data_IF_228181740011
#
_entry.id   IF_228181740011
#
_cell.length_a   1.000
_cell.length_b   1.000
_cell.length_c   1.000
_cell.angle_alpha   90.00
_cell.angle_beta   90.00
_cell.angle_gamma   90.00
#
_symmetry.space_group_name_H-M   'P 1'
#
loop_
_entity.id
_entity.type
_entity.pdbx_description
1 polymer ?
#
# COMPACT_ATOMS: atom_id res chain seq x y z
N UNK A 1 25.01 -6.88 21.41
CA UNK A 1 23.74 -8.12 22.70
C UNK A 1 24.75 -9.42 22.09
N UNK A 2 25.45 -10.02 23.77
CA UNK A 2 25.72 -11.39 22.89
C UNK A 2 24.48 -12.17 21.80
N UNK A 3 23.56 -12.18 21.93
CA UNK A 3 22.52 -12.49 21.38
C UNK A 3 22.82 -12.59 20.02
N UNK A 4 23.28 -11.37 19.49
CA UNK A 4 23.47 -11.26 17.68
C UNK A 4 24.44 -12.46 17.88
N UNK A 5 25.05 -12.34 18.17
CA UNK A 5 26.56 -13.09 17.80
C UNK A 5 26.14 -14.85 18.33
N UNK A 6 25.06 -15.51 18.73
CA UNK A 6 24.49 -16.55 18.20
C UNK A 6 23.60 -16.55 16.98
N UNK A 7 22.93 -15.65 17.12
CA UNK A 7 22.18 -15.32 15.71
C UNK A 7 23.04 -15.43 14.60
N UNK A 8 23.85 -14.80 14.69
CA UNK A 8 25.24 -15.28 13.53
C UNK A 8 25.87 -16.28 13.08
N UNK A 9 25.34 -17.68 14.28
CA UNK A 9 26.07 -19.14 14.01
C UNK A 9 25.08 -19.70 12.70
N UNK A 10 26.05 -20.58 12.32
CA UNK A 10 25.45 -21.45 11.30
C UNK A 10 24.18 -22.47 11.48
N UNK A 11 23.85 -22.50 12.51
CA UNK A 11 22.97 -23.90 13.49
C UNK A 11 22.37 -23.22 13.87
N UNK A 12 21.02 -23.83 12.79
CA UNK A 12 19.51 -23.34 12.71
C UNK A 12 18.84 -23.79 14.41
N UNK A 13 19.69 -24.49 15.33
CA UNK A 13 19.27 -25.24 16.48
C UNK A 13 19.91 -23.71 17.43
N UNK A 14 20.97 -23.23 17.36
CA UNK A 14 21.25 -21.98 18.22
C UNK A 14 20.50 -20.97 17.60
N UNK A 15 20.49 -20.86 17.05
CA UNK A 15 19.82 -19.35 16.29
C UNK A 15 18.41 -19.72 16.35
N UNK A 16 17.55 -20.50 16.56
CA UNK A 16 16.33 -20.72 17.26
C UNK A 16 16.30 -20.60 18.70
N UNK A 17 17.21 -20.89 19.35
CA UNK A 17 17.19 -20.50 21.20
C UNK A 17 17.85 -19.31 21.39
N UNK A 18 18.38 -18.56 20.84
CA UNK A 18 18.59 -17.21 20.57
C UNK A 18 17.31 -16.44 20.82
N UNK A 19 16.61 -17.03 19.07
CA UNK A 19 15.07 -16.02 19.23
C UNK A 19 14.51 -16.33 20.55
N UNK A 20 14.10 -17.56 20.89
CA UNK A 20 13.33 -17.68 22.08
C UNK A 20 13.97 -16.82 23.32
N UNK A 21 14.87 -17.47 23.61
CA UNK A 21 15.75 -16.30 24.56
C UNK A 21 15.18 -15.19 24.32
N UNK A 22 15.42 -14.47 23.07
CA UNK A 22 15.16 -12.62 22.80
C UNK A 22 13.71 -11.95 23.08
N UNK A 23 12.51 -13.21 22.54
CA UNK A 23 11.45 -12.98 23.12
C UNK A 23 11.11 -12.91 24.73
N UNK A 24 11.61 -14.07 25.23
CA UNK A 24 11.77 -13.91 26.91
C UNK A 24 11.79 -12.41 27.68
N UNK A 25 13.25 -12.06 26.64
CA UNK A 25 14.11 -10.62 27.34
C UNK A 25 12.84 -9.82 27.04
N UNK A 26 12.49 -9.60 25.56
CA UNK A 26 11.80 -8.16 25.18
C UNK A 26 10.52 -7.98 25.91
N UNK A 27 9.98 -9.60 26.59
CA UNK A 27 8.46 -9.54 27.79
C UNK A 27 9.17 -8.89 29.02
N UNK A 28 10.70 -9.13 29.29
CA UNK A 28 10.75 -8.80 30.29
C UNK A 28 11.23 -7.36 30.51
N UNK A 29 11.87 -6.27 29.46
CA UNK A 29 12.77 -5.98 28.78
C UNK A 29 11.03 -4.47 28.92
N UNK A 30 10.21 -4.87 28.20
CA UNK A 30 9.19 -4.38 28.13
C UNK A 30 9.42 -3.35 26.52
N UNK A 31 8.42 -2.54 26.41
CA UNK A 31 8.19 -1.47 24.56
C UNK A 31 9.07 -0.70 24.76
N UNK A 32 10.10 -0.19 25.87
CA UNK A 32 11.00 0.85 25.88
C UNK A 32 12.13 0.11 24.79
N UNK A 33 13.12 -0.72 25.08
CA UNK A 33 13.81 -1.09 24.71
C UNK A 33 13.73 -1.83 23.05
N UNK A 34 12.36 -1.97 22.66
CA UNK A 34 12.05 -2.78 21.68
C UNK A 34 12.54 -2.11 20.21
N UNK A 35 12.80 -0.79 20.15
CA UNK A 35 13.49 -0.09 19.35
C UNK A 35 14.76 0.08 19.04
N UNK A 36 15.51 -0.36 20.17
CA UNK A 36 17.29 -0.05 20.55
C UNK A 36 17.21 -2.01 20.17
N UNK A 37 17.03 -2.61 20.51
CA UNK A 37 16.71 -4.34 20.15
C UNK A 37 16.80 -4.11 18.81
N UNK A 38 16.40 -3.75 17.99
CA UNK A 38 15.82 -3.84 16.27
C UNK A 38 16.58 -3.08 15.83
N UNK A 39 17.14 -1.82 16.17
CA UNK A 39 18.48 -1.03 15.94
C UNK A 39 19.99 -2.38 15.67
N UNK A 40 20.04 -2.89 17.04
CA UNK A 40 21.03 -3.48 17.75
C UNK A 40 21.12 -4.90 16.45
N UNK A 41 20.05 -5.44 16.03
CA UNK A 41 19.72 -6.00 15.42
C UNK A 41 19.97 -6.16 14.08
N UNK A 42 19.70 -5.46 13.17
CA UNK A 42 20.14 -4.76 12.33
C UNK A 42 21.66 -4.17 11.94
N UNK A 43 22.17 -3.47 13.04
CA UNK A 43 23.59 -3.18 13.17
C UNK A 43 24.56 -4.66 12.81
N UNK A 44 23.83 -5.53 13.75
CA UNK A 44 24.27 -7.24 14.21
C UNK A 44 24.27 -8.02 12.75
N UNK A 45 23.31 -8.09 12.10
CA UNK A 45 23.33 -8.86 11.04
C UNK A 45 23.34 -8.61 9.26
N UNK A 46 24.26 -7.74 9.01
CA UNK A 46 24.39 -7.11 7.95
C UNK A 46 24.70 -7.76 6.38
N UNK A 47 25.06 -9.04 6.50
CA UNK A 47 25.44 -9.79 5.57
C UNK A 47 25.33 -10.83 4.67
N UNK A 48 24.73 -10.87 3.85
CA UNK A 48 24.33 -11.99 2.94
C UNK A 48 23.11 -13.03 3.61
N UNK A 49 23.30 -14.35 4.01
CA UNK A 49 22.20 -14.77 4.83
C UNK A 49 21.51 -14.07 6.16
N UNK A 50 23.08 -13.71 6.58
CA UNK A 50 22.32 -12.86 7.83
C UNK A 50 21.22 -11.75 7.90
N UNK A 51 21.03 -11.95 6.56
CA UNK A 51 19.92 -10.59 6.64
C UNK A 51 18.46 -11.41 6.25
N UNK A 52 18.43 -12.97 5.68
CA UNK A 52 17.01 -13.56 6.23
C UNK A 52 17.41 -13.80 7.90
N UNK A 53 17.94 -14.00 8.30
CA UNK A 53 17.81 -14.54 9.69
C UNK A 53 17.54 -12.91 10.23
N UNK A 54 18.24 -11.87 10.63
CA UNK A 54 17.15 -10.74 10.76
C UNK A 54 15.62 -10.82 10.10
N UNK A 55 15.71 -10.75 9.33
CA UNK A 55 13.92 -10.50 8.75
C UNK A 55 13.42 -11.28 9.40
N UNK A 56 13.55 -12.74 9.44
CA UNK A 56 13.16 -13.94 10.35
C UNK A 56 12.99 -13.46 11.94
N UNK A 57 13.81 -13.12 12.32
CA UNK A 57 14.20 -12.84 13.97
C UNK A 57 12.79 -11.64 14.40
N UNK A 58 13.05 -10.33 13.41
CA UNK A 58 12.06 -9.22 13.77
C UNK A 58 10.49 -10.01 13.53
N UNK A 59 10.25 -10.76 12.69
CA UNK A 59 8.57 -10.91 12.12
C UNK A 59 8.36 -12.21 13.59
N UNK A 60 9.21 -13.00 14.21
CA UNK A 60 9.30 -13.90 15.35
C UNK A 60 9.44 -13.24 16.22
N UNK A 61 9.97 -12.14 16.71
CA UNK A 61 9.50 -10.59 17.86
C UNK A 61 8.46 -10.30 17.39
N UNK A 62 7.78 -10.01 16.50
CA UNK A 62 6.23 -9.44 16.13
C UNK A 62 5.19 -10.24 16.27
N UNK A 63 5.56 -11.36 16.29
CA UNK A 63 4.54 -12.69 16.33
C UNK A 63 4.20 -12.72 18.15
N UNK A 64 5.26 -12.86 18.82
CA UNK A 64 5.26 -13.08 20.31
C UNK A 64 5.06 -11.93 21.11
N UNK A 65 5.01 -10.53 20.14
CA UNK A 65 4.51 -9.05 21.16
C UNK A 65 3.02 -9.33 20.24
N UNK A 66 2.26 -9.80 19.23
CA UNK A 66 0.63 -9.96 19.18
C UNK A 66 0.38 -11.04 19.76
N UNK A 67 1.22 -11.42 21.05
CA UNK A 67 0.60 -13.14 22.05
C UNK A 67 0.54 -12.17 22.88
N UNK A 68 1.48 -11.49 23.16
CA UNK A 68 1.24 -10.22 24.42
C UNK A 68 0.05 -9.35 24.76
N UNK A 69 0.17 -8.96 26.33
CA UNK A 69 -1.04 -8.06 26.65
C UNK A 69 -1.32 -7.04 25.54
N UNK A 70 -1.88 -6.20 25.31
CA UNK A 70 -2.94 -5.15 24.78
C UNK A 70 -1.88 -4.05 24.42
N UNK A 71 -1.93 -3.94 26.03
CA UNK A 71 -0.64 -2.33 25.93
C UNK A 71 0.64 -2.63 25.56
N UNK A 72 1.09 -2.94 25.20
CA UNK A 72 2.31 -3.52 24.09
C UNK A 72 2.58 -2.54 23.07
N UNK A 73 2.72 -1.43 23.14
CA UNK A 73 3.13 -0.24 22.10
C UNK A 73 4.25 -0.45 21.71
N UNK A 74 4.02 -0.56 19.75
CA UNK A 74 5.73 -0.50 19.21
C UNK A 74 5.74 0.17 18.07
N UNK A 75 4.73 1.04 18.46
CA UNK A 75 5.44 2.78 17.49
C UNK A 75 6.60 3.12 17.55
N UNK A 76 7.52 3.57 18.36
CA UNK A 76 9.06 3.64 18.22
C UNK A 76 9.72 3.11 17.69
N UNK A 77 9.02 1.84 17.10
CA UNK A 77 9.96 1.03 16.27
C UNK A 77 9.40 0.59 14.66
N UNK A 78 8.34 0.93 14.75
CA UNK A 78 7.29 0.49 13.34
C UNK A 78 8.34 1.36 12.25
N UNK A 79 8.56 2.83 12.15
CA UNK A 79 9.25 3.07 11.03
C UNK A 79 10.76 2.32 10.98
N UNK A 80 11.29 2.03 11.48
CA UNK A 80 12.69 1.10 11.63
C UNK A 80 12.14 -0.37 10.82
N UNK A 81 11.24 -1.04 11.50
CA UNK A 81 10.62 -2.39 11.45
C UNK A 81 10.42 -2.04 9.97
N UNK A 82 9.14 -1.17 9.12
CA UNK A 82 8.55 -0.87 7.86
C UNK A 82 10.11 -0.24 6.91
N UNK A 83 11.09 0.13 7.53
CA UNK A 83 11.76 0.63 6.51
C UNK A 83 12.80 -0.86 5.73
N UNK A 84 13.09 -1.67 6.75
CA UNK A 84 14.01 -3.06 6.86
C UNK A 84 12.90 -4.05 6.22
N UNK A 85 11.47 -3.55 6.21
CA UNK A 85 10.86 -4.92 5.34
C UNK A 85 10.26 -4.43 4.40
N UNK A 86 10.45 -2.73 3.87
CA UNK A 86 10.27 -2.81 2.30
C UNK A 86 11.77 -2.22 1.52
N UNK A 87 12.52 -2.05 2.51
CA UNK A 87 14.51 -1.81 1.14
C UNK A 87 14.63 -3.40 1.12
N UNK A 88 13.93 -4.63 1.62
CA UNK A 88 14.01 -6.07 1.42
C UNK A 88 13.07 -6.25 0.23
N UNK A 89 11.92 -5.92 0.23
CA UNK A 89 11.32 -6.33 -0.36
C UNK A 89 11.53 -5.86 -2.08
N UNK A 90 12.01 -4.84 -2.01
CA UNK A 90 12.54 -4.24 -3.80
C UNK A 90 14.31 -4.15 -3.85
N UNK A 91 14.98 -4.56 -2.93
CA UNK A 91 15.79 -4.77 -2.99
C UNK A 91 16.93 -6.24 -3.08
N UNK A 92 15.20 -7.46 -2.72
CA UNK A 92 15.78 -8.41 -3.30
C UNK A 92 16.07 -8.84 -4.89
N UNK A 93 15.75 -8.36 -5.85
CA UNK A 93 15.76 -8.33 -7.04
C UNK A 93 17.29 -8.15 -7.77
N UNK A 94 17.59 -6.89 -6.92
CA UNK A 94 18.97 -6.48 -7.57
C UNK A 94 19.65 -7.57 -6.86
N UNK A 95 19.81 -7.98 -5.73
CA UNK A 95 20.66 -9.02 -5.14
C UNK A 95 20.55 -10.44 -5.85
N UNK A 96 19.04 -10.78 -6.64
CA UNK A 96 19.40 -12.16 -7.00
C UNK A 96 19.84 -12.00 -8.81
N UNK A 97 19.68 -10.69 -8.67
CA UNK A 97 20.70 -10.60 -10.40
C UNK A 97 22.02 -10.27 -9.81
N UNK A 98 22.90 -9.53 -8.83
CA UNK A 98 23.89 -9.57 -8.19
C UNK A 98 24.92 -10.65 -7.83
N UNK A 99 23.87 -11.22 -7.00
CA UNK A 99 24.52 -12.57 -6.54
C UNK A 99 24.67 -14.10 -7.95
N UNK A 100 24.57 -13.98 -8.67
CA UNK A 100 24.86 -14.90 -9.86
C UNK A 100 26.01 -14.34 -10.47
N UNK A 101 26.94 -13.12 -9.80
CA UNK A 101 28.33 -13.00 -10.39
C UNK A 101 28.93 -13.17 -9.25
N UNK A 102 28.47 -13.01 -8.06
CA UNK A 102 29.39 -12.95 -7.01
C UNK A 102 29.79 -14.82 -6.84
N UNK A 103 30.19 -15.01 -7.74
CA UNK A 103 30.97 -16.38 -7.67
C UNK A 103 32.34 -16.19 -6.48
N UNK A 104 31.85 -16.73 -5.90
CA UNK A 104 33.54 -17.93 -5.19
C UNK A 104 33.38 -17.99 -3.66
N UNK A 105 32.90 -19.23 -3.05
CA UNK A 105 33.58 -20.01 -1.81
C UNK A 105 32.26 -19.79 -1.01
N UNK A 106 31.16 -19.87 -1.29
CA UNK A 106 30.54 -20.68 -0.17
C UNK A 106 29.45 -21.76 -0.44
N UNK A 107 29.48 -22.74 0.47
CA UNK A 107 28.74 -23.89 0.00
C UNK A 107 26.73 -23.30 0.76
N UNK A 108 26.99 -22.39 1.31
CA UNK A 108 25.64 -21.90 1.65
C UNK A 108 24.56 -21.31 0.44
N UNK A 109 24.06 -21.38 -0.30
CA UNK A 109 22.82 -21.05 -1.27
C UNK A 109 21.67 -20.56 -0.09
N UNK A 110 21.06 -19.55 -0.37
CA UNK A 110 20.42 -19.60 -0.19
C UNK A 110 18.71 -20.33 0.01
N UNK A 111 18.77 -21.36 -1.18
CA UNK A 111 18.10 -22.41 -0.84
C UNK A 111 18.03 -23.30 0.46
N UNK A 112 19.38 -23.16 0.83
CA UNK A 112 19.58 -24.29 2.27
C UNK A 112 18.97 -23.52 3.00
N UNK A 113 18.71 -21.96 3.45
CA UNK A 113 18.69 -21.64 4.59
C UNK A 113 16.95 -21.70 4.50
N UNK A 114 16.76 -22.34 5.84
CA UNK A 114 15.06 -22.28 6.11
C UNK A 114 14.35 -20.98 6.39
N UNK A 115 15.10 -19.94 6.83
CA UNK A 115 14.23 -18.77 7.13
C UNK A 115 14.39 -17.60 5.83
N UNK A 116 15.34 -18.18 4.48
CA UNK A 116 15.41 -17.55 3.32
C UNK A 116 13.99 -18.53 2.10
N UNK A 117 13.34 -18.95 2.78
CA UNK A 117 12.44 -19.80 1.97
C UNK A 117 10.81 -19.37 1.65
N UNK A 118 10.58 -17.94 2.89
CA UNK A 118 9.32 -17.74 2.70
C UNK A 118 9.45 -15.90 3.48
N UNK A 119 9.19 -15.48 1.43
CA UNK A 119 8.92 -14.06 1.91
C UNK A 119 7.42 -13.66 2.97
N UNK A 120 8.20 -12.59 4.27
CA UNK A 120 7.57 -12.74 5.41
C UNK A 120 7.02 -11.35 5.28
N UNK A 121 7.47 -10.30 4.38
CA UNK A 121 7.29 -9.05 4.24
C UNK A 121 5.27 -8.67 4.47
N UNK A 122 5.09 -9.69 3.73
CA UNK A 122 3.34 -9.34 3.65
C UNK A 122 2.99 -9.68 5.01
N UNK A 123 3.49 -10.60 5.56
CA UNK A 123 2.52 -11.18 7.37
C UNK A 123 3.29 -10.24 8.36
N UNK A 124 4.74 -9.36 7.91
CA UNK A 124 5.08 -8.69 8.77
C UNK A 124 4.04 -7.21 8.88
N UNK A 125 3.53 -6.29 7.45
CA UNK A 125 2.91 -5.84 7.43
C UNK A 125 1.42 -6.07 7.87
N UNK A 126 0.65 -7.19 7.86
CA UNK A 126 -0.54 -7.88 8.52
C UNK A 126 -0.24 -7.39 10.29
N UNK A 127 0.83 -7.74 10.52
CA UNK A 127 1.08 -7.59 12.13
C UNK A 127 1.20 -6.34 12.46
N UNK A 128 2.02 -5.17 11.72
CA UNK A 128 2.31 -4.24 12.19
C UNK A 128 0.74 -3.58 12.08
N UNK A 129 0.22 -3.58 11.01
CA UNK A 129 -1.17 -3.24 11.29
C UNK A 129 -2.31 -3.50 12.18
N UNK A 130 -2.31 -5.07 12.67
CA UNK A 130 -2.95 -5.06 13.75
C UNK A 130 -1.79 -4.09 15.59
N UNK A 131 -1.08 -4.00 15.23
CA UNK A 131 0.11 -3.75 16.56
C UNK A 131 -0.03 -2.10 16.90
N UNK A 132 -0.17 -1.58 15.71
CA UNK A 132 -0.59 0.05 15.84
C UNK A 132 -0.83 0.91 16.88
N UNK A 133 -0.45 1.54 17.74
CA UNK A 133 -1.29 2.11 18.45
C UNK A 133 -1.68 4.00 18.38
N UNK A 134 -0.66 4.10 17.61
CA UNK A 134 -0.72 5.83 17.24
C UNK A 134 -0.95 6.03 15.71
N UNK A 135 -1.56 7.40 15.37
CA UNK A 135 -2.13 7.32 14.16
C UNK A 135 -1.02 8.05 13.38
N UNK A 136 0.22 8.58 13.59
CA UNK A 136 0.87 9.24 13.07
C UNK A 136 1.70 7.91 12.60
N UNK A 137 1.82 7.03 13.63
CA UNK A 137 2.54 5.68 12.51
C UNK A 137 1.63 4.96 11.65
N UNK A 138 0.54 5.30 11.49
CA UNK A 138 -0.15 4.78 9.85
C UNK A 138 0.36 5.30 8.60
N UNK A 139 0.87 6.40 8.95
CA UNK A 139 1.46 7.18 7.44
C UNK A 139 3.08 6.53 7.30
N UNK A 140 3.28 6.43 8.44
CA UNK A 140 5.02 5.81 8.04
C UNK A 140 4.94 4.69 7.86
N UNK A 141 4.24 3.50 7.75
CA UNK A 141 3.86 2.33 6.96
C UNK A 141 3.38 2.51 5.73
N UNK A 142 2.98 3.49 5.25
CA UNK A 142 2.59 3.68 3.99
C UNK A 142 3.36 4.49 2.68
N UNK A 143 4.06 5.28 3.24
CA UNK A 143 4.82 6.33 2.86
C UNK A 143 6.04 5.70 1.97
N UNK A 144 7.04 4.97 2.39
CA UNK A 144 7.39 3.93 2.05
C UNK A 144 7.20 3.16 0.80
N UNK A 145 6.23 2.58 1.32
CA UNK A 145 5.59 2.09 -0.14
C UNK A 145 4.83 2.58 -1.12
N UNK A 146 4.51 4.48 -1.16
CA UNK A 146 3.80 4.90 -1.88
C UNK A 146 4.95 5.65 -2.94
N UNK A 147 6.01 5.69 -2.11
CA UNK A 147 7.47 6.05 -3.09
C UNK A 147 7.80 4.72 -3.99
N UNK A 148 8.29 3.98 -3.71
CA UNK A 148 8.23 2.76 -4.20
C UNK A 148 7.16 2.35 -5.80
N UNK A 149 5.91 3.08 -4.90
CA UNK A 149 4.93 2.66 -5.88
C UNK A 149 4.69 3.81 -6.88
N UNK A 150 5.40 4.87 -7.21
CA UNK A 150 5.64 6.30 -7.91
C UNK A 150 6.63 5.98 -8.82
N UNK A 151 7.89 5.34 -8.18
CA UNK A 151 9.17 5.08 -8.41
C UNK A 151 8.97 3.45 -9.82
N UNK A 152 8.75 2.78 -9.38
CA UNK A 152 8.97 1.35 -9.51
C UNK A 152 7.73 1.34 -11.04
N UNK A 153 8.83 0.75 -12.07
CA UNK A 153 7.86 0.17 -13.64
C UNK A 153 7.93 -1.16 -14.02
N UNK A 154 8.49 -1.81 -12.75
CA UNK A 154 7.79 -3.24 -13.03
C UNK A 154 6.66 -3.73 -12.25
N UNK A 155 6.06 -4.20 -13.08
CA UNK A 155 4.99 -4.92 -12.72
C UNK A 155 4.76 -6.05 -11.55
N UNK A 156 5.66 -6.88 -11.48
CA UNK A 156 6.04 -8.07 -10.27
C UNK A 156 6.43 -7.02 -8.86
N UNK A 157 6.55 -5.87 -9.00
CA UNK A 157 7.37 -5.19 -7.92
C UNK A 157 5.54 -4.40 -7.47
N UNK A 158 5.12 -4.11 -8.60
CA UNK A 158 3.88 -3.57 -8.04
C UNK A 158 2.93 -4.16 -7.31
N UNK A 159 2.47 -6.05 -7.96
CA UNK A 159 1.67 -6.61 -7.40
C UNK A 159 2.42 -7.19 -6.05
N UNK A 160 3.86 -7.16 -6.03
CA UNK A 160 4.08 -6.83 -4.52
C UNK A 160 3.79 -6.38 -3.09
N UNK A 161 4.07 -5.08 -3.90
CA UNK A 161 3.74 -3.73 -3.21
C UNK A 161 1.81 -3.79 -2.84
N UNK A 162 0.97 -4.09 -3.55
CA UNK A 162 -0.60 -4.37 -3.35
C UNK A 162 -0.55 -5.36 -3.07
N UNK A 163 -0.16 -7.24 -2.54
CA UNK A 163 -0.40 -7.74 -1.94
C UNK A 163 0.17 -7.33 -0.28
N UNK A 164 0.66 -6.54 -0.13
CA UNK A 164 1.67 -5.83 0.95
C UNK A 164 0.34 -4.64 1.81
N UNK A 165 0.35 -3.72 0.96
CA UNK A 165 -0.99 -3.23 1.46
C UNK A 165 -2.49 -3.96 1.46
N UNK A 166 -2.46 -5.04 0.86
CA UNK A 166 -3.95 -5.87 1.11
C UNK A 166 -4.05 -5.99 2.37
N UNK A 167 -2.56 -6.87 2.97
CA UNK A 167 -2.21 -7.21 4.31
C UNK A 167 -1.98 -6.44 5.36
N UNK A 168 -1.78 -5.09 5.15
CA UNK A 168 -1.58 -4.03 5.61
C UNK A 168 -3.22 -3.83 6.37
N UNK A 169 -4.22 -3.58 4.84
CA UNK A 169 -5.48 -3.26 5.29
C UNK A 169 -6.09 -4.41 6.06
N UNK A 170 -5.91 -5.97 6.20
CA UNK A 170 -6.31 -6.93 7.13
C UNK A 170 -5.92 -6.51 8.42
N UNK A 171 -4.84 -6.45 8.33
CA UNK A 171 -4.21 -5.94 10.11
C UNK A 171 -4.80 -4.79 10.55
N UNK A 172 -5.56 -3.71 9.91
CA UNK A 172 -5.78 -2.70 10.22
C UNK A 172 -7.20 -2.77 10.76
N UNK A 173 -8.12 -3.46 10.06
CA UNK A 173 -9.46 -4.12 10.25
C UNK A 173 -9.64 -4.66 11.18
N UNK A 174 -8.42 -5.77 12.01
CA UNK A 174 -8.34 -6.22 12.64
C UNK A 174 -8.08 -5.34 14.54
N UNK A 175 -7.57 -4.93 14.02
CA UNK A 175 -6.85 -3.19 15.37
C UNK A 175 -8.33 -3.17 16.30
N UNK A 176 -8.18 -3.29 17.23
CA UNK A 176 -8.66 -2.73 18.23
C UNK A 176 -8.18 -1.29 19.23
N UNK A 177 -7.43 -0.75 19.02
CA UNK A 177 -6.38 -0.47 19.46
C UNK A 177 -6.57 1.15 19.18
N UNK A 178 -6.88 1.89 17.85
CA UNK A 178 -7.21 2.24 17.01
C UNK A 178 -8.62 2.96 17.07
N UNK A 179 -8.67 4.35 16.64
CA UNK A 179 -10.09 4.45 16.83
C UNK A 179 -10.54 4.77 15.72
N UNK A 180 -12.30 4.78 14.97
CA UNK A 180 -12.27 4.37 13.53
C UNK A 180 -12.90 5.62 13.58
N UNK A 181 -12.59 6.92 14.22
CA UNK A 181 -12.34 8.49 13.86
C UNK A 181 -11.00 8.52 13.22
N UNK A 182 -9.75 8.12 13.70
CA UNK A 182 -8.45 8.38 13.15
C UNK A 182 -8.35 7.70 12.47
N UNK A 183 -8.48 6.66 11.82
CA UNK A 183 -8.86 5.46 10.56
C UNK A 183 -9.95 6.47 9.40
N UNK A 184 -10.80 6.93 9.36
CA UNK A 184 -11.05 7.95 8.76
C UNK A 184 -10.33 9.12 8.68
N UNK A 185 -10.03 9.91 9.49
CA UNK A 185 -8.72 11.16 9.49
C UNK A 185 -7.80 10.28 8.00
N UNK A 186 -6.93 9.53 8.85
CA UNK A 186 -6.30 8.47 8.05
C UNK A 186 -6.77 8.18 6.65
N UNK A 187 -7.54 7.76 6.18
CA UNK A 187 -8.08 7.21 4.87
C UNK A 187 -8.51 8.89 3.84
N UNK A 188 -9.11 9.93 4.42
CA UNK A 188 -9.52 11.11 3.86
C UNK A 188 -7.29 11.87 3.53
N UNK A 189 -7.44 12.15 4.31
CA UNK A 189 -5.48 12.74 4.45
C UNK A 189 -4.64 11.98 3.50
N UNK A 190 -4.79 10.64 3.01
CA UNK A 190 -4.11 9.80 2.23
C UNK A 190 -4.75 10.66 0.58
N UNK A 191 -6.37 10.13 0.72
CA UNK A 191 -7.14 10.75 -0.23
C UNK A 191 -6.63 11.92 -1.26
N UNK A 192 -6.40 12.97 0.33
CA UNK A 192 -6.50 14.15 -0.32
C UNK A 192 -5.17 14.34 -0.98
N UNK A 193 -3.91 14.04 -0.06
CA UNK A 193 -2.54 13.90 -0.38
C UNK A 193 -2.27 12.83 -1.84
N UNK A 194 -2.98 12.49 -2.29
CA UNK A 194 -2.71 11.64 -3.79
C UNK A 194 -3.34 12.58 -4.54
N UNK A 195 -4.44 12.76 -4.55
CA UNK A 195 -5.05 14.14 -5.25
C UNK A 195 -4.30 15.48 -5.59
N UNK A 196 -3.49 15.88 -4.65
CA UNK A 196 -1.74 16.69 -4.93
C UNK A 196 -1.01 16.05 -5.35
N UNK A 197 -0.40 14.74 -5.29
CA UNK A 197 0.47 14.35 -6.09
C UNK A 197 -0.10 14.34 -7.92
N UNK A 198 -1.54 13.94 -7.92
CA UNK A 198 -2.10 13.37 -9.21
C UNK A 198 -2.00 15.71 -10.38
N UNK A 199 -2.45 16.09 -9.69
CA UNK A 199 -2.43 17.69 -10.11
C UNK A 199 -0.75 17.96 -10.00
N UNK A 200 0.25 18.20 -9.50
CA UNK A 200 1.48 18.54 -9.65
C UNK A 200 1.88 17.90 -10.57
N UNK A 201 1.83 16.93 -10.87
CA UNK A 201 2.43 15.55 -11.86
C UNK A 201 1.94 16.34 -13.05
N UNK A 202 0.75 17.16 -13.76
CA UNK A 202 0.34 17.28 -14.61
C UNK A 202 0.62 19.30 -15.38
N UNK A 203 1.13 20.03 -14.18
CA UNK A 203 1.42 21.19 -14.02
C UNK A 203 3.36 21.09 -14.06
N UNK A 204 4.26 20.35 -14.12
CA UNK A 204 5.10 20.31 -14.24
C UNK A 204 5.90 19.28 -15.54
N UNK A 205 5.03 18.35 -16.66
CA UNK A 205 5.22 18.42 -17.51
C UNK A 205 4.87 19.48 -18.74
N UNK A 206 4.28 20.60 -18.32
CA UNK A 206 4.13 21.35 -19.68
C UNK A 206 5.08 22.46 -19.43
N UNK A 207 5.92 22.84 -18.47
CA UNK A 207 6.98 23.80 -18.10
C UNK A 207 8.29 23.61 -18.46
N UNK A 208 8.65 22.29 -17.95
CA UNK A 208 10.13 21.65 -18.15
C UNK A 208 10.44 21.09 -19.58
N UNK A 209 9.82 20.76 -20.19
CA UNK A 209 9.66 19.87 -21.89
C UNK A 209 10.07 21.59 -22.46
N UNK A 210 9.42 22.72 -22.57
CA UNK A 210 9.49 23.67 -23.54
C UNK A 210 10.85 24.32 -23.20
N UNK A 211 11.16 24.58 -22.18
CA UNK A 211 12.65 25.11 -21.45
C UNK A 211 13.30 24.63 -21.84
N UNK A 212 13.72 23.01 -21.67
CA UNK A 212 14.76 22.28 -22.25
C UNK A 212 15.04 22.44 -23.42
N UNK A 213 13.97 22.70 -24.25
CA UNK A 213 14.15 22.48 -25.65
C UNK A 213 14.84 23.79 -26.22
N UNK A 214 14.04 24.79 -25.41
CA UNK A 214 14.51 26.34 -26.22
C UNK A 214 15.73 26.62 -25.78
N UNK A 215 16.40 25.99 -24.07
CA UNK A 215 17.84 25.94 -23.66
C UNK A 215 19.12 24.97 -24.60
N UNK A 216 18.41 23.60 -25.38
CA UNK A 216 19.51 22.96 -26.28
C UNK A 216 19.22 24.10 -27.70
N UNK A 217 18.02 24.49 -28.19
CA UNK A 217 18.39 25.17 -29.51
C UNK A 217 19.27 26.39 -29.35
N UNK A 218 19.89 27.09 -28.06
CA UNK A 218 20.60 28.12 -28.65
C UNK A 218 22.50 27.60 -28.49
N UNK A 219 22.43 26.41 -28.21
CA UNK A 219 24.18 25.87 -28.30
C UNK A 219 23.53 24.79 -29.87
N UNK A 220 24.41 24.78 -30.44
CA UNK A 220 24.57 24.21 -31.87
C UNK A 220 25.06 22.48 -31.12
N UNK A 221 24.85 22.14 -30.72
CA UNK A 221 24.41 20.75 -29.67
C UNK A 221 24.38 19.87 -31.10
N UNK A 222 24.63 18.79 -31.88
CA UNK A 222 24.67 17.95 -32.41
C UNK A 222 23.79 16.97 -31.78
N UNK A 223 22.50 16.79 -32.01
CA UNK A 223 21.78 16.30 -31.39
C UNK A 223 22.41 13.86 -30.89
N UNK A 224 22.49 13.60 -30.42
CA UNK A 224 22.83 12.23 -30.06
C UNK A 224 22.09 11.71 -31.22
N UNK A 225 23.25 10.60 -32.20
CA UNK A 225 22.52 9.99 -33.35
C UNK A 225 21.06 9.42 -33.04
N UNK A 226 19.87 9.19 -33.50
CA UNK A 226 19.00 9.26 -33.54
C UNK A 226 18.77 7.20 -33.41
N UNK A 227 18.08 6.83 -32.16
CA UNK A 227 18.27 4.91 -31.51
C UNK A 227 17.50 4.67 -32.68
N UNK A 228 17.44 3.64 -33.60
CA UNK A 228 15.89 3.37 -34.26
C UNK A 228 15.69 2.29 -33.29
N UNK A 229 14.07 2.45 -33.59
CA UNK A 229 13.51 0.66 -32.96
C UNK A 229 12.68 0.96 -31.80
N UNK A 230 13.01 -0.41 -30.97
CA UNK A 230 12.64 -0.13 -29.62
C UNK A 230 13.26 0.47 -29.03
N UNK A 231 13.73 1.51 -29.12
CA UNK A 231 14.15 2.24 -27.74
C UNK A 231 13.77 3.67 -27.66
N UNK A 232 13.10 3.77 -28.83
CA UNK A 232 12.12 5.21 -29.17
C UNK A 232 10.47 4.81 -28.34
N UNK A 233 10.38 3.52 -28.34
CA UNK A 233 8.91 2.91 -27.43
C UNK A 233 9.66 2.79 -26.27
N UNK A 234 10.29 2.60 -25.79
CA UNK A 234 11.33 2.56 -24.32
C UNK A 234 10.90 3.72 -24.04
N UNK A 235 11.43 4.92 -24.57
CA UNK A 235 11.53 6.29 -24.49
C UNK A 235 10.00 6.96 -23.95
N UNK A 236 9.23 6.62 -25.33
CA UNK A 236 7.97 7.10 -24.94
C UNK A 236 7.31 6.31 -24.13
N UNK A 237 7.28 5.25 -23.70
CA UNK A 237 6.88 4.89 -22.41
C UNK A 237 7.65 5.05 -21.29
N UNK A 238 9.08 5.45 -21.01
CA UNK A 238 9.46 6.60 -19.90
C UNK A 238 9.06 7.78 -19.39
N UNK A 239 8.01 8.19 -20.74
CA UNK A 239 7.86 9.32 -20.28
C UNK A 239 6.11 9.51 -20.34
N UNK A 240 5.76 8.65 -20.51
CA UNK A 240 4.12 8.37 -19.83
C UNK A 240 4.34 7.58 -18.67
N UNK A 241 4.73 8.16 -17.62
CA UNK A 241 4.57 8.17 -16.19
C UNK A 241 3.35 8.14 -15.77
N UNK A 242 2.78 7.05 -15.94
CA UNK A 242 1.62 6.49 -15.57
C UNK A 242 2.11 5.52 -14.40
N UNK A 243 1.77 6.87 -12.90
CA UNK A 243 2.06 6.91 -11.48
C UNK A 243 1.23 5.43 -11.22
N UNK A 244 1.93 4.36 -10.67
CA UNK A 244 1.22 3.46 -10.03
C UNK A 244 0.20 4.01 -8.96
N UNK A 245 -0.05 4.90 -8.49
CA UNK A 245 -0.74 5.70 -7.40
C UNK A 245 -1.91 5.36 -7.47
N UNK A 246 -2.68 5.17 -8.84
CA UNK A 246 -3.96 4.64 -8.72
C UNK A 246 -4.06 3.19 -7.68
N UNK A 247 -3.26 2.02 -7.57
CA UNK A 247 -3.38 1.45 -7.40
C UNK A 247 -3.70 1.29 -5.72
N UNK A 248 -2.83 2.80 -5.12
CA UNK A 248 -2.66 2.91 -3.59
C UNK A 248 -4.32 4.05 -3.51
N UNK A 249 -4.47 4.69 -4.55
CA UNK A 249 -6.13 4.93 -4.54
C UNK A 249 -7.38 3.91 -4.20
N UNK A 250 -7.12 2.78 -5.30
CA UNK A 250 -7.89 1.68 -5.12
C UNK A 250 -7.80 1.31 -4.10
N UNK A 251 -6.82 1.01 -3.02
CA UNK A 251 -6.61 0.10 -1.79
C UNK A 251 -6.95 1.41 -0.81
N UNK A 252 -6.87 2.14 -0.45
CA UNK A 252 -7.56 3.25 0.20
C UNK A 252 -9.14 3.37 0.15
N UNK A 253 -9.72 3.05 -0.77
CA UNK A 253 -11.19 3.38 -1.30
C UNK A 253 -11.44 1.79 -0.76
N UNK A 254 -11.42 0.62 -1.19
CA UNK A 254 -11.23 -0.69 -0.45
C UNK A 254 -10.94 -0.79 1.03
N UNK A 255 -10.28 -0.03 1.85
CA UNK A 255 -10.01 0.06 3.13
C UNK A 255 -11.41 1.04 3.89
N UNK A 256 -11.82 2.09 3.04
CA UNK A 256 -12.96 3.24 3.36
C UNK A 256 -14.46 1.79 3.58
N UNK A 257 -14.24 1.37 2.02
CA UNK A 257 -16.26 0.44 2.21
C UNK A 257 -15.74 -0.88 3.25
N UNK A 258 -14.50 -1.80 3.67
CA UNK A 258 -14.36 -2.37 4.83
C UNK A 258 -14.68 -1.47 6.23
N UNK A 259 -14.54 -0.99 6.63
CA UNK A 259 -14.82 0.39 7.84
C UNK A 259 -15.88 0.38 7.83
N UNK A 260 -16.55 1.05 6.32
CA UNK A 260 -17.81 1.25 6.55
C UNK A 260 -19.18 0.06 6.85
N UNK A 261 -18.35 -1.18 5.93
CA UNK A 261 -19.49 -1.77 6.30
C UNK A 261 -19.36 -2.83 7.52
N UNK A 262 -18.44 -3.12 8.81
CA UNK A 262 -18.28 -3.26 9.67
C UNK A 262 -18.93 -2.70 11.04
N UNK A 263 -18.57 -1.15 10.28
CA UNK A 263 -19.24 -0.18 11.46
C UNK A 263 -20.36 0.61 11.15
N UNK A 264 -21.64 -0.25 10.27
CA UNK A 264 -23.26 0.19 10.23
C UNK A 264 -23.63 0.33 11.32
N UNK A 265 -23.23 1.66 11.60
CA UNK A 265 -23.65 2.38 12.71
C UNK A 265 -24.28 3.72 12.41
N UNK A 266 -25.92 3.81 12.76
CA UNK A 266 -26.57 5.68 12.06
C UNK A 266 -26.43 7.16 13.32
N UNK A 267 -24.86 6.41 13.45
CA UNK A 267 -24.53 7.47 14.57
C UNK A 267 -24.34 8.72 13.69
N UNK A 268 -24.67 9.89 14.34
CA UNK A 268 -24.90 11.35 13.62
C UNK A 268 -22.93 11.43 13.32
N UNK A 269 -22.61 11.42 14.11
CA UNK A 269 -20.75 11.76 13.97
C UNK A 269 -20.26 10.68 13.04
N UNK A 270 -20.67 9.50 12.90
CA UNK A 270 -20.40 8.40 11.71
C UNK A 270 -20.84 9.26 10.31
N UNK A 271 -21.98 10.03 10.39
CA UNK A 271 -22.87 10.58 9.27
C UNK A 271 -21.86 11.41 8.56
N UNK A 272 -21.07 12.15 9.79
CA UNK A 272 -20.62 13.71 9.81
C UNK A 272 -19.38 13.17 9.09
N UNK A 273 -18.80 12.05 9.75
CA UNK A 273 -17.05 11.87 9.07
C UNK A 273 -17.29 11.41 7.84
N UNK A 274 -18.39 10.32 7.00
CA UNK A 274 -18.15 9.78 5.97
C UNK A 274 -18.58 10.85 4.98
N UNK A 275 -19.58 11.82 5.07
CA UNK A 275 -19.97 12.88 4.30
C UNK A 275 -19.02 13.91 3.22
N UNK A 276 -17.87 13.87 3.88
CA UNK A 276 -17.01 14.66 2.62
C UNK A 276 -16.57 13.43 1.76
N UNK A 277 -16.32 12.44 2.10
CA UNK A 277 -15.99 10.95 1.07
C UNK A 277 -16.82 11.33 -0.50
N UNK A 278 -18.10 11.94 -0.25
CA UNK A 278 -18.88 11.84 -1.70
C UNK A 278 -18.07 12.65 -2.84
N UNK A 279 -17.48 13.83 -2.25
CA UNK A 279 -16.41 14.86 -3.23
C UNK A 279 -15.25 13.82 -4.16
N UNK A 280 -14.90 12.78 -2.81
CA UNK A 280 -13.30 12.12 -3.49
C UNK A 280 -13.85 11.35 -4.48
N UNK A 281 -15.11 10.47 -3.73
CA UNK A 281 -15.33 9.55 -4.86
C UNK A 281 -16.28 9.89 -6.05
N UNK A 282 -16.67 11.22 -6.22
CA UNK A 282 -17.03 11.85 -7.42
C UNK A 282 -16.11 12.07 -8.04
N UNK A 283 -15.08 12.40 -7.72
CA UNK A 283 -13.81 12.68 -8.39
C UNK A 283 -13.11 11.04 -9.38
N UNK A 284 -13.14 10.12 -8.25
CA UNK A 284 -12.49 8.91 -8.58
C UNK A 284 -13.04 8.46 -9.55
N UNK A 285 -14.87 8.53 -9.77
CA UNK A 285 -15.08 8.41 -10.90
C UNK A 285 -15.33 8.70 -12.05
N UNK A 286 -14.76 9.74 -12.33
CA UNK A 286 -13.70 10.10 -13.61
C UNK A 286 -12.30 9.32 -13.69
N UNK A 287 -11.81 8.81 -12.53
CA UNK A 287 -10.95 8.17 -13.29
C UNK A 287 -11.02 7.45 -14.53
N UNK A 288 -9.54 7.23 -15.07
CA UNK A 288 -9.23 6.27 -16.46
C UNK A 288 -9.01 4.84 -15.97
N UNK A 289 -8.81 4.59 -14.67
CA UNK A 289 -8.27 2.98 -14.31
C UNK A 289 -9.54 2.57 -13.71
N UNK A 290 -9.77 1.27 -14.26
CA UNK A 290 -10.93 0.51 -13.96
C UNK A 290 -11.61 -0.27 -12.59
N UNK A 291 -9.78 -0.62 -11.62
CA UNK A 291 -9.95 -1.14 -10.30
C UNK A 291 -10.03 0.59 -9.41
N UNK A 292 -10.00 1.51 -9.95
CA UNK A 292 -10.64 2.94 -9.04
C UNK A 292 -12.02 3.16 -9.17
N UNK A 293 -12.17 2.71 -10.29
CA UNK A 293 -13.65 2.87 -10.69
C UNK A 293 -14.27 1.92 -10.12
N UNK A 294 -14.36 0.74 -9.82
CA UNK A 294 -15.21 -0.54 -9.52
C UNK A 294 -15.16 -0.35 -7.78
N UNK A 295 -14.18 -0.10 -7.25
CA UNK A 295 -13.89 0.48 -5.53
C UNK A 295 -14.92 1.69 -5.28
N UNK A 296 -14.53 2.83 -6.53
CA UNK A 296 -15.90 4.10 -5.97
C UNK A 296 -16.92 3.75 -6.09
N UNK A 297 -17.85 2.49 -6.93
CA UNK A 297 -19.20 2.16 -7.61
C UNK A 297 -19.33 1.53 -5.96
N UNK A 298 -18.49 0.73 -5.37
CA UNK A 298 -18.48 -0.30 -4.34
C UNK A 298 -18.65 0.52 -2.96
N UNK A 299 -18.37 1.97 -2.81
CA UNK A 299 -18.14 3.03 -2.21
C UNK A 299 -19.69 3.56 -1.94
N UNK A 300 -20.04 4.00 -3.22
CA UNK A 300 -21.01 4.53 -3.53
C UNK A 300 -22.34 3.88 -3.14
N UNK A 301 -22.02 2.27 -3.80
CA UNK A 301 -22.88 2.03 -3.14
C UNK A 301 -23.62 1.58 -1.67
N UNK A 302 -22.62 1.43 -0.76
CA UNK A 302 -22.25 1.24 0.63
C UNK A 302 -22.90 3.00 1.11
N UNK A 303 -22.43 3.86 0.52
CA UNK A 303 -23.28 5.70 1.15
C UNK A 303 -24.39 5.93 0.57
N UNK A 304 -25.01 5.00 -0.52
CA UNK A 304 -26.38 5.17 -1.05
C UNK A 304 -26.95 4.12 0.13
N UNK A 305 -27.01 3.90 0.82
CA UNK A 305 -27.63 3.14 2.12
C UNK A 305 -28.00 3.84 3.11
N UNK A 306 -27.25 5.31 2.97
CA UNK A 306 -27.13 6.31 3.93
C UNK A 306 -27.83 7.73 4.05
N UNK A 307 -28.81 8.68 4.35
CA UNK A 307 -28.96 9.68 4.42
C UNK A 307 -28.21 11.10 4.36
N UNK A 308 -26.92 11.16 3.89
CA UNK A 308 -26.14 12.07 3.99
C UNK A 308 -26.26 13.27 3.33
N UNK A 309 -26.00 14.30 4.00
CA UNK A 309 -26.47 15.97 3.68
C UNK A 309 -26.00 16.70 2.04
N UNK A 310 -24.54 15.55 1.71
CA UNK A 310 -24.01 16.08 0.72
C UNK A 310 -24.33 15.53 -0.75
N UNK A 311 -25.30 14.35 -0.57
CA UNK A 311 -25.79 13.72 -1.14
C UNK A 311 -27.20 14.66 -1.32
N UNK A 312 -27.10 15.75 -1.99
CA UNK A 312 -28.22 16.54 -2.75
C UNK A 312 -28.57 15.81 -3.90
N UNK A 313 -30.30 15.78 -4.46
CA UNK A 313 -31.11 15.52 -5.27
C UNK A 313 -30.10 15.25 -6.84
N UNK A 314 -29.79 16.71 -6.95
CA UNK A 314 -28.64 17.20 -8.23
C UNK A 314 -27.59 16.35 -8.41
N UNK A 315 -26.78 16.13 -7.13
CA UNK A 315 -25.50 15.15 -6.91
C UNK A 315 -25.34 13.84 -7.51
N UNK A 316 -26.65 13.09 -6.76
CA UNK A 316 -27.17 12.02 -7.15
C UNK A 316 -27.38 11.87 -8.60
N UNK A 317 -28.57 12.50 -9.15
CA UNK A 317 -28.58 12.63 -10.86
C UNK A 317 -27.19 12.48 -11.64
N UNK A 318 -26.38 13.28 -11.38
CA UNK A 318 -25.36 13.72 -11.65
C UNK A 318 -24.68 11.90 -11.76
N UNK A 319 -24.28 11.60 -10.28
CA UNK A 319 -23.76 10.56 -10.17
C UNK A 319 -24.32 9.26 -11.04
N UNK A 320 -25.57 9.34 -11.10
CA UNK A 320 -26.64 8.56 -11.88
C UNK A 320 -26.08 8.17 -13.38
N UNK A 321 -26.13 9.49 -13.89
CA UNK A 321 -25.59 9.85 -15.58
C UNK A 321 -24.62 9.64 -15.80
N UNK A 322 -23.55 9.77 -14.66
CA UNK A 322 -21.94 8.93 -15.08
C UNK A 322 -21.78 7.33 -15.00
N UNK A 323 -22.85 6.84 -13.66
CA UNK A 323 -23.06 5.68 -13.72
C UNK A 323 -23.48 5.08 -15.19
N UNK A 324 -24.18 5.53 -15.59
CA UNK A 324 -25.13 4.94 -16.94
C UNK A 324 -23.97 5.11 -18.12
N UNK A 325 -23.41 6.22 -18.02
CA UNK A 325 -22.42 6.46 -18.97
C UNK A 325 -21.20 5.38 -19.09
N UNK A 326 -20.87 5.03 -17.80
CA UNK A 326 -19.76 4.01 -17.45
C UNK A 326 -20.50 2.51 -18.19
N UNK A 327 -21.08 2.31 -17.81
CA UNK A 327 -22.36 1.12 -18.30
C UNK A 327 -22.76 0.77 -19.38
N UNK A 328 -22.94 1.76 -20.48
CA UNK A 328 -23.06 2.02 -21.62
C UNK A 328 -21.62 1.75 -22.35
N UNK A 329 -20.63 2.36 -21.62
CA UNK A 329 -18.84 2.19 -22.68
C UNK A 329 -18.75 0.78 -22.00
N UNK A 330 -18.96 0.27 -20.86
CA UNK A 330 -18.13 -1.35 -20.41
C UNK A 330 -19.24 -2.29 -21.30
N UNK A 331 -20.51 -1.82 -21.45
CA UNK A 331 -21.82 -2.59 -22.38
C UNK A 331 -21.11 -2.96 -23.63
N UNK A 332 -20.47 -2.49 -24.23
CA UNK A 332 -20.08 -2.34 -25.50
C UNK A 332 -19.01 -3.00 -25.70
N UNK A 333 -18.15 -3.52 -24.82
CA UNK A 333 -16.72 -3.87 -24.82
C UNK A 333 -16.34 -5.67 -23.70
N UNK A 334 -17.83 -6.13 -23.84
CA UNK A 334 -18.13 -7.53 -23.21
C UNK A 334 -17.46 -8.64 -23.54
N UNK A 335 -16.13 -8.75 -22.58
CA UNK A 335 -15.93 -9.92 -22.89
C UNK A 335 -14.84 -10.66 -21.77
N UNK A 336 -14.63 -9.76 -20.81
CA UNK A 336 -13.53 -10.46 -19.80
C UNK A 336 -14.58 -10.44 -18.40
N UNK A 337 -14.31 -11.39 -17.17
CA UNK A 337 -14.66 -11.63 -16.39
C UNK A 337 -14.90 -10.62 -15.51
N UNK A 338 -14.34 -9.86 -15.24
CA UNK A 338 -13.55 -8.70 -14.50
C UNK A 338 -14.57 -6.98 -14.74
N UNK A 339 -15.09 -7.23 -16.18
CA UNK A 339 -15.68 -6.39 -16.60
C UNK A 339 -17.58 -6.45 -16.44
N UNK A 340 -17.93 -7.78 -16.27
CA UNK A 340 -19.13 -8.12 -15.51
C UNK A 340 -19.10 -8.13 -14.33
N UNK A 341 -18.51 -8.66 -13.60
CA UNK A 341 -18.22 -7.66 -12.27
C UNK A 341 -18.47 -6.32 -12.15
N UNK A 342 -18.04 -5.55 -12.74
CA UNK A 342 -18.21 -4.22 -12.68
C UNK A 342 -19.56 -3.83 -13.57
N UNK A 343 -20.74 -4.19 -14.47
CA UNK A 343 -21.80 -4.16 -14.77
C UNK A 343 -22.39 -4.75 -14.04
N UNK A 344 -22.71 -5.68 -13.11
CA UNK A 344 -23.53 -6.46 -12.06
C UNK A 344 -23.52 -5.46 -10.97
N UNK A 345 -22.34 -4.67 -10.67
CA UNK A 345 -22.11 -3.45 -9.76
C UNK A 345 -22.78 -2.60 -10.09
N UNK A 346 -23.05 -1.94 -11.54
CA UNK A 346 -23.24 -0.79 -11.76
C UNK A 346 -25.03 -1.17 -11.92
N UNK A 347 -25.06 -2.66 -12.11
CA UNK A 347 -27.32 -2.54 -12.51
C UNK A 347 -27.05 -2.48 -10.76
N UNK A 348 -26.93 -3.34 -10.17
CA UNK A 348 -27.08 -2.48 -8.20
C UNK A 348 -27.19 -1.23 -8.10
N UNK A 349 -26.50 -0.67 -8.33
CA UNK A 349 -25.97 0.64 -7.83
C UNK A 349 -27.03 1.50 -8.56
N UNK A 350 -27.77 1.23 -9.93
CA UNK A 350 -28.37 2.07 -10.36
C UNK A 350 -30.39 1.46 -9.67
N UNK A 351 -30.21 -0.11 -9.40
CA UNK A 351 -31.24 -0.75 -8.44
C UNK A 351 -31.61 0.37 -7.05
N UNK A 352 -30.36 0.80 -6.72
CA UNK A 352 -30.35 1.33 -5.10
C UNK A 352 -30.61 2.81 -5.17
N UNK A 353 -30.50 3.28 -6.26
CA UNK A 353 -30.46 4.98 -7.13
C UNK A 353 -32.17 5.02 -7.02
N UNK A 354 -32.69 4.19 -7.73
CA UNK A 354 -34.17 3.89 -7.89
C UNK A 354 -35.05 3.75 -6.75
N UNK A 355 -34.39 2.34 -5.92
CA UNK A 355 -35.05 2.62 -4.13
C UNK A 355 -35.29 3.77 -3.54
N UNK A 356 -34.22 4.44 -3.79
CA UNK A 356 -33.92 5.82 -2.68
C UNK A 356 -35.19 6.74 -3.83
N UNK A 357 -35.18 6.76 -4.64
CA UNK A 357 -35.92 7.93 -5.41
C UNK A 357 -37.54 7.86 -5.32
N UNK A 358 -37.82 6.24 -4.81
CA UNK A 358 -38.91 5.93 -4.47
C UNK A 358 -39.37 6.00 -3.03
N UNK A 359 -38.71 5.97 -1.85
CA UNK A 359 -38.69 6.09 -0.48
C UNK A 359 -38.13 7.87 -0.56
N UNK A 360 -37.97 8.83 -1.24
CA UNK A 360 -37.22 9.89 -0.93
C UNK A 360 -38.77 10.80 -1.56
N UNK A 361 -39.89 9.84 -1.55
CA UNK A 361 -41.43 10.58 -2.06
C UNK A 361 -42.15 9.81 -1.21
#
# INVERSE_FOLDING_TARGET
LHLVTLLRSRIYSIRDQARDCLCKCITVFGKRYLKFIIEELIAGLQRGYQHFVLLHTVHTILIHISTLTDDFNIDSAVKTITNLFVDDLFNSEKTESSKANEHENSSYKPSNIPEAKTNKTANVMELLGRLIHSDNELLTCIEPLRQQLSLSHDSRQISKCEKCLQRFQTGLISNTHLSIESLFIFIYHLLTKTEEDSSNEQTNNKSTSNKMIEERNKYYLIPSEPKRGHARVAQSIIHVKKTNIHCLISWTLNLLNKLIKKHKNDDQTFLSMIDPFVNHIEICLNSQYTDVIVSSLRNLSSLLEYSLPSLDKQRITNMYKKVFDLLKMYSSVAGSNDMNDLLTLCYKILGTFVQRSINDK
#
